data_IF_285384618854
#
_entry.id   IF_285384618854
#
_cell.length_a   1.000
_cell.length_b   1.000
_cell.length_c   1.000
_cell.angle_alpha   90.00
_cell.angle_beta   90.00
_cell.angle_gamma   90.00
#
_symmetry.space_group_name_H-M   'P 1'
#
loop_
_entity.id
_entity.type
_entity.pdbx_description
1 polymer ?
#
# COMPACT_ATOMS: atom_id res chain seq x y z
N UNK A 1 -8.28 -19.63 0.64
CA UNK A 1 -7.44 -20.64 -0.46
C UNK A 1 -6.55 -20.39 -1.33
N UNK A 2 -6.79 -18.97 -1.55
CA UNK A 2 -5.00 -18.47 -2.30
C UNK A 2 -4.18 -18.53 -1.68
N UNK A 3 -4.09 -17.78 -0.59
CA UNK A 3 -3.30 -17.48 0.60
C UNK A 3 -2.63 -18.29 0.62
N UNK A 4 -3.41 -19.07 1.33
CA UNK A 4 -2.60 -21.09 2.51
C UNK A 4 -1.84 -21.27 1.02
N UNK A 5 -2.09 -21.65 -0.23
CA UNK A 5 -1.38 -22.28 -1.42
C UNK A 5 0.02 -21.44 -1.08
N UNK A 6 0.15 -20.31 -1.37
CA UNK A 6 1.11 -19.43 -1.28
C UNK A 6 1.96 -19.53 -0.10
N UNK A 7 1.38 -19.11 0.64
CA UNK A 7 2.13 -19.34 1.72
C UNK A 7 2.71 -20.64 2.28
N UNK A 8 2.31 -22.15 1.57
CA UNK A 8 2.87 -23.48 1.82
C UNK A 8 3.50 -23.26 1.05
N UNK A 9 3.66 -22.73 -0.45
CA UNK A 9 4.50 -22.71 -1.39
C UNK A 9 5.65 -22.58 -0.71
N UNK A 10 6.00 -20.61 -0.34
CA UNK A 10 6.83 -20.26 0.32
C UNK A 10 7.54 -21.36 1.28
N UNK A 11 6.77 -21.45 2.25
CA UNK A 11 7.34 -22.32 3.33
C UNK A 11 8.08 -23.46 2.58
N UNK A 12 7.34 -24.55 2.19
CA UNK A 12 8.66 -25.50 1.37
C UNK A 12 9.90 -25.44 0.48
N UNK A 13 9.62 -24.14 0.90
CA UNK A 13 10.87 -23.84 -0.09
C UNK A 13 12.29 -23.85 0.75
N UNK A 14 14.03 -24.29 -0.06
CA UNK A 14 15.05 -24.65 0.89
C UNK A 14 16.07 -23.39 1.15
N UNK A 15 15.12 -22.12 0.80
CA UNK A 15 16.03 -20.52 0.59
C UNK A 15 15.34 -19.98 1.95
N UNK A 16 15.95 -19.08 2.38
CA UNK A 16 15.62 -17.84 3.14
C UNK A 16 14.65 -17.24 2.61
N UNK A 17 14.02 -16.91 3.36
CA UNK A 17 12.63 -15.73 3.03
C UNK A 17 13.06 -14.57 3.33
N UNK A 18 14.43 -13.50 2.86
CA UNK A 18 14.48 -12.10 2.99
C UNK A 18 13.73 -10.53 3.30
N UNK A 19 13.28 -11.41 2.17
CA UNK A 19 11.99 -9.74 1.70
C UNK A 19 10.43 -9.79 1.37
N UNK A 20 9.72 -9.52 2.45
CA UNK A 20 8.28 -9.65 1.66
C UNK A 20 7.67 -8.30 1.52
N UNK A 21 7.30 -8.20 0.03
CA UNK A 21 6.67 -6.91 -0.36
C UNK A 21 5.03 -7.29 -0.73
N UNK A 22 4.51 -6.89 0.32
CA UNK A 22 2.36 -6.69 0.53
C UNK A 22 2.17 -5.50 -0.61
N UNK A 23 2.11 -5.60 -2.01
CA UNK A 23 2.14 -5.00 -3.10
C UNK A 23 0.73 -4.99 -3.73
N UNK A 24 0.22 -6.45 -3.30
CA UNK A 24 -1.20 -6.63 -3.92
C UNK A 24 -2.31 -5.88 -3.12
N UNK A 25 -3.19 -5.12 -3.98
CA UNK A 25 -4.64 -3.93 -3.48
C UNK A 25 -5.50 -4.15 -4.59
N UNK A 26 -6.83 -4.30 -3.74
CA UNK A 26 -7.85 -4.14 -4.33
C UNK A 26 -8.17 -2.20 -5.05
N UNK A 27 -8.11 -1.87 -5.83
CA UNK A 27 -8.52 -0.88 -6.00
C UNK A 27 -9.75 -0.48 -6.71
N UNK A 28 -10.13 -1.60 -7.41
CA UNK A 28 -11.64 -1.35 -8.12
C UNK A 28 -11.64 -1.52 -9.16
N UNK A 29 -12.61 -1.38 -10.18
CA UNK A 29 -13.02 -0.84 -11.47
C UNK A 29 -14.17 0.26 -11.66
N UNK A 30 -13.92 1.54 -12.23
CA UNK A 30 -15.20 2.02 -12.68
C UNK A 30 -16.43 1.94 -12.18
N UNK A 31 -16.65 0.61 -13.02
CA UNK A 31 -18.03 -0.15 -13.02
C UNK A 31 -18.34 -0.77 -11.79
N UNK A 32 -17.75 -0.98 -10.44
CA UNK A 32 -18.06 -1.92 -9.78
C UNK A 32 -19.20 -1.36 -8.71
N UNK A 33 -20.08 -1.89 -8.55
CA UNK A 33 -21.12 -1.53 -8.22
C UNK A 33 -20.78 -1.37 -6.19
N UNK A 34 -21.38 0.19 -6.20
CA UNK A 34 -20.61 0.37 -4.40
C UNK A 34 -19.58 1.06 -4.33
N UNK A 35 -18.55 0.67 -5.29
CA UNK A 35 -16.95 1.50 -5.04
C UNK A 35 -16.85 2.65 -5.45
N UNK A 36 -16.62 3.18 -6.56
CA UNK A 36 -16.77 4.73 -6.59
C UNK A 36 -18.05 5.44 -6.82
N UNK A 37 -18.81 5.36 -5.92
CA UNK A 37 -19.93 5.94 -5.64
C UNK A 37 -19.69 7.05 -4.99
N UNK A 38 -20.74 8.02 -4.59
CA UNK A 38 -21.46 8.78 -3.77
C UNK A 38 -21.20 7.83 -2.43
N UNK A 39 -21.04 8.48 -1.28
CA UNK A 39 -20.93 7.47 0.40
C UNK A 39 -22.43 6.92 0.63
N UNK A 40 -23.44 7.51 0.50
CA UNK A 40 -24.78 7.02 0.37
C UNK A 40 -24.99 4.96 -0.27
N UNK A 41 -24.35 5.69 -1.10
CA UNK A 41 -24.17 4.50 -2.66
C UNK A 41 -22.83 3.59 -2.34
N UNK A 42 -22.30 3.53 -1.26
CA UNK A 42 -21.20 2.52 -1.09
C UNK A 42 -21.57 1.43 -0.52
N UNK A 43 -20.98 -0.42 -0.64
CA UNK A 43 -21.57 -0.62 0.05
C UNK A 43 -20.83 -1.57 0.67
N UNK A 44 -20.92 -2.15 2.34
CA UNK A 44 -20.24 -2.71 2.72
C UNK A 44 -19.62 -4.19 2.11
N UNK A 45 -20.52 -4.81 1.27
CA UNK A 45 -19.66 -6.01 0.70
C UNK A 45 -18.60 -5.17 -0.49
N UNK A 46 -18.25 -4.41 -0.70
CA UNK A 46 -17.50 -3.78 -1.75
C UNK A 46 -15.52 -3.33 -0.47
N UNK A 47 -16.94 -2.57 0.40
CA UNK A 47 -15.86 -2.43 1.60
C UNK A 47 -15.19 -3.63 2.33
N UNK A 48 -15.72 -4.48 2.47
CA UNK A 48 -15.11 -5.96 3.02
C UNK A 48 -14.20 -6.49 2.24
N UNK A 49 -14.78 -6.37 0.83
CA UNK A 49 -13.88 -6.94 -0.46
C UNK A 49 -12.27 -6.62 -0.53
N UNK A 50 -12.37 -4.88 -0.09
CA UNK A 50 -11.32 -4.23 0.13
C UNK A 50 -10.51 -4.07 0.79
N UNK A 51 -10.68 -4.46 2.34
CA UNK A 51 -9.91 -4.67 3.26
C UNK A 51 -9.49 -5.91 3.48
N UNK A 52 -10.28 -6.86 2.90
CA UNK A 52 -9.68 -8.86 2.70
C UNK A 52 -8.51 -8.47 1.66
N UNK A 53 -8.52 -8.02 1.07
CA UNK A 53 -7.18 -7.49 -0.17
C UNK A 53 -5.99 -7.08 0.54
N UNK A 54 -6.42 -5.51 0.90
CA UNK A 54 -5.60 -4.45 1.26
C UNK A 54 -4.80 -4.44 2.89
N UNK A 55 -5.50 -4.74 3.81
CA UNK A 55 -5.28 -5.25 5.22
C UNK A 55 -4.99 -6.48 5.27
N UNK A 56 -6.53 -7.20 5.59
CA UNK A 56 -6.71 -8.53 5.91
C UNK A 56 -5.18 -9.39 5.58
N UNK A 57 -5.37 -9.39 4.15
CA UNK A 57 -3.92 -9.94 3.49
C UNK A 57 -2.38 -9.55 3.55
N UNK A 58 -2.59 -8.56 3.90
CA UNK A 58 -1.04 -7.80 4.42
C UNK A 58 -0.94 -8.60 6.37
N UNK A 59 -2.00 -8.73 6.72
CA UNK A 59 -1.44 -9.40 8.34
C UNK A 59 -1.59 -10.68 8.61
N UNK A 60 -2.47 -11.16 7.34
CA UNK A 60 -2.50 -12.82 7.51
C UNK A 60 -0.92 -13.52 6.80
N UNK A 61 -0.39 -12.72 5.37
CA UNK A 61 0.81 -13.17 5.03
C UNK A 61 1.76 -13.02 5.81
N UNK A 62 2.21 -11.49 6.83
CA UNK A 62 3.05 -11.02 7.61
C UNK A 62 2.82 -11.89 8.81
N UNK A 63 1.77 -12.39 9.43
CA UNK A 63 1.93 -13.17 10.21
C UNK A 63 2.39 -14.85 10.04
N UNK A 64 1.84 -15.62 9.00
CA UNK A 64 2.23 -16.87 8.35
C UNK A 64 3.84 -16.94 8.00
N UNK A 65 4.19 -15.89 7.17
CA UNK A 65 5.83 -16.13 6.95
C UNK A 65 6.95 -14.96 7.76
N UNK A 66 6.30 -14.48 9.47
CA UNK A 66 7.57 -14.25 10.17
C UNK A 66 8.23 -15.07 10.65
N UNK A 67 7.97 -16.75 10.84
CA UNK A 67 9.10 -17.32 11.49
C UNK A 67 9.91 -18.11 10.11
N UNK A 68 9.70 -18.20 8.80
CA UNK A 68 10.82 -18.01 7.90
C UNK A 68 11.39 -16.66 7.82
N UNK A 69 10.99 -15.59 7.53
CA UNK A 69 11.50 -14.47 7.78
C UNK A 69 12.79 -13.93 8.78
N UNK A 70 12.28 -14.77 9.72
CA UNK A 70 13.41 -14.97 11.18
C UNK A 70 14.41 -15.70 10.75
N UNK A 71 14.38 -16.47 9.84
CA UNK A 71 15.47 -17.37 9.73
C UNK A 71 16.68 -16.72 8.79
N UNK A 72 16.30 -15.62 8.15
CA UNK A 72 17.00 -14.64 7.66
C UNK A 72 17.76 -13.27 8.86
N UNK A 73 19.02 -13.12 7.91
CA UNK A 73 19.83 -12.17 9.18
C UNK A 73 18.92 -10.33 8.26
N UNK A 74 18.72 -10.49 7.57
CA UNK A 74 18.54 -9.72 6.81
C UNK A 74 16.67 -8.95 6.34
N UNK A 75 15.80 -9.63 7.60
CA UNK A 75 14.56 -9.51 7.27
C UNK A 75 13.65 -8.50 7.34
N UNK A 76 13.00 -8.25 5.98
CA UNK A 76 11.86 -7.13 6.09
C UNK A 76 10.50 -7.18 5.40
N UNK A 77 9.67 -6.57 6.44
CA UNK A 77 8.61 -6.93 5.17
C UNK A 77 8.18 -5.35 4.67
N UNK A 78 7.54 -4.78 3.70
CA UNK A 78 7.61 -3.55 2.91
C UNK A 78 6.05 -3.80 2.70
N UNK A 79 5.17 -2.85 3.01
CA UNK A 79 3.92 -3.13 3.01
C UNK A 79 3.50 -1.57 2.31
N UNK A 80 2.68 -2.06 1.19
CA UNK A 80 2.25 -0.83 0.11
C UNK A 80 1.21 0.37 0.65
N UNK A 81 1.35 1.20 0.74
CA UNK A 81 0.74 1.91 1.93
C UNK A 81 -0.36 2.93 0.82
N UNK A 82 -0.43 4.21 0.66
CA UNK A 82 -0.89 5.25 0.03
C UNK A 82 -1.26 6.81 0.56
N UNK A 83 -0.61 7.70 0.36
CA UNK A 83 -0.95 8.74 0.92
C UNK A 83 -2.17 9.11 1.37
N UNK A 84 -3.65 8.45 0.84
CA UNK A 84 -4.48 8.48 1.15
C UNK A 84 -4.97 7.80 2.36
N UNK A 85 -3.60 7.12 3.11
CA UNK A 85 -3.70 6.80 4.28
C UNK A 85 -3.70 7.58 5.41
N UNK A 86 -3.23 8.82 5.56
CA UNK A 86 -2.47 9.80 6.43
C UNK A 86 -3.61 10.80 5.60
N UNK A 87 -3.69 11.12 4.55
CA UNK A 87 -4.88 12.30 4.11
C UNK A 87 -6.39 12.02 3.65
N UNK A 88 -7.14 13.27 3.72
CA UNK A 88 -8.56 12.83 2.85
C UNK A 88 -8.06 13.22 1.65
N UNK A 89 -8.73 12.61 0.69
CA UNK A 89 -9.53 12.76 -0.64
C UNK A 89 -9.54 14.12 -0.83
N UNK A 90 -9.15 14.97 -1.55
CA UNK A 90 -9.62 15.73 -2.35
C UNK A 90 -10.30 15.70 -3.64
N UNK A 91 -11.62 15.66 -3.31
CA UNK A 91 -13.04 15.17 -4.53
C UNK A 91 -13.18 15.85 -5.60
N UNK A 92 -12.38 16.61 -5.29
CA UNK A 92 -12.54 17.92 -7.00
C UNK A 92 -11.90 17.12 -7.99
N UNK A 93 -10.67 16.23 -7.44
CA UNK A 93 -9.90 15.88 -8.61
C UNK A 93 -10.39 14.77 -9.68
N UNK A 94 -12.15 14.06 -9.03
CA UNK A 94 -12.74 13.44 -9.74
C UNK A 94 -13.56 13.89 -10.82
N UNK A 95 -14.26 15.12 -10.46
CA UNK A 95 -15.71 15.65 -10.91
C UNK A 95 -15.78 15.63 -12.33
N UNK A 96 -16.72 15.17 -12.97
CA UNK A 96 -16.55 14.98 -14.11
C UNK A 96 -15.50 13.43 -15.14
N UNK A 97 -15.64 12.84 -14.22
CA UNK A 97 -14.82 11.60 -13.96
C UNK A 97 -15.61 10.44 -13.70
N UNK A 98 -15.56 9.06 -14.12
CA UNK A 98 -15.60 7.88 -13.32
C UNK A 98 -15.03 7.58 -12.35
N UNK A 99 -14.21 7.80 -11.86
CA UNK A 99 -13.30 7.50 -11.01
C UNK A 99 -13.47 8.31 -9.53
N UNK A 100 -13.51 8.00 -8.67
CA UNK A 100 -13.26 8.16 -6.84
C UNK A 100 -12.59 7.62 -6.08
N UNK A 101 -12.56 8.20 -4.66
CA UNK A 101 -12.00 7.48 -3.86
C UNK A 101 -12.65 7.16 -2.65
N UNK A 102 -12.81 6.07 -2.87
CA UNK A 102 -13.97 4.84 -2.13
C UNK A 102 -13.48 5.25 -0.49
N UNK A 103 -14.21 5.33 0.49
CA UNK A 103 -13.70 5.03 1.91
C UNK A 103 -13.49 3.92 2.02
N UNK A 104 -13.44 2.58 2.23
CA UNK A 104 -13.18 1.38 2.50
C UNK A 104 -11.40 1.48 1.86
N UNK A 105 -11.11 2.20 0.36
CA UNK A 105 -9.45 2.58 0.17
C UNK A 105 -8.90 2.96 1.16
N UNK A 106 -9.02 4.03 1.45
CA UNK A 106 -8.85 5.37 2.14
C UNK A 106 -8.23 4.36 4.27
N UNK A 107 -9.92 3.53 4.44
CA UNK A 107 -9.81 3.55 5.77
C UNK A 107 -8.36 2.27 5.56
N UNK A 108 -8.73 1.19 4.29
CA UNK A 108 -7.77 0.22 4.71
C UNK A 108 -6.26 0.41 3.98
N UNK A 109 -5.87 1.79 3.68
CA UNK A 109 -4.73 2.04 3.72
C UNK A 109 -4.18 2.96 4.74
N UNK A 110 -5.11 3.40 5.61
CA UNK A 110 -5.10 3.20 7.09
C UNK A 110 -4.37 2.25 8.18
N UNK A 111 -4.85 1.88 7.55
CA UNK A 111 -5.10 0.26 8.71
C UNK A 111 -3.80 -0.07 8.41
N UNK A 112 -3.21 -0.25 7.18
CA UNK A 112 -1.85 -0.70 7.15
C UNK A 112 -0.50 -0.09 7.48
N UNK A 113 -1.05 1.22 7.26
CA UNK A 113 0.38 2.23 8.06
C UNK A 113 0.17 1.59 8.97
N UNK A 114 -0.88 1.80 10.08
CA UNK A 114 -0.93 1.68 11.67
C UNK A 114 -1.05 0.11 11.99
N UNK A 115 -0.69 -0.98 11.29
CA UNK A 115 -0.42 -2.32 11.28
C UNK A 115 0.80 -2.79 11.02
N UNK A 116 1.36 -1.62 10.41
CA UNK A 116 3.39 -1.43 9.95
C UNK A 116 4.31 -1.57 11.36
N UNK A 117 2.96 -0.21 11.98
CA UNK A 117 3.95 0.24 13.45
C UNK A 117 3.74 -1.03 14.22
N UNK A 118 2.94 -1.50 14.62
CA UNK A 118 2.42 -2.86 15.08
C UNK A 118 3.23 -3.91 15.13
N UNK A 119 3.46 -4.20 14.04
CA UNK A 119 4.06 -5.37 13.13
C UNK A 119 5.86 -5.04 14.12
N UNK A 120 6.21 -3.75 13.29
CA UNK A 120 7.52 -3.70 13.80
C UNK A 120 8.17 -3.56 14.97
N UNK A 121 7.02 -3.57 16.16
CA UNK A 121 7.06 -3.17 17.45
C UNK A 121 6.87 -4.76 17.90
N UNK A 122 6.34 -5.73 17.36
CA UNK A 122 6.10 -7.09 17.58
C UNK A 122 7.28 -7.98 16.77
N UNK A 123 7.51 -7.86 15.80
CA UNK A 123 8.90 -8.69 15.50
C UNK A 123 10.06 -7.99 15.42
N UNK A 124 10.38 -6.88 15.95
CA UNK A 124 11.65 -6.20 16.50
C UNK A 124 12.51 -7.44 17.14
N UNK A 125 13.83 -7.92 17.19
CA UNK A 125 14.45 -6.92 16.44
C UNK A 125 14.89 -7.92 15.55
N UNK A 126 14.48 -9.04 15.05
CA UNK A 126 14.52 -9.90 14.20
C UNK A 126 13.97 -9.62 12.51
N UNK A 127 12.69 -8.78 12.47
CA UNK A 127 12.43 -8.14 10.94
C UNK A 127 11.73 -6.96 11.28
N UNK A 128 12.79 -6.19 10.54
CA UNK A 128 12.02 -4.77 9.84
C UNK A 128 10.77 -4.44 9.22
N UNK A 129 9.71 -3.44 9.33
CA UNK A 129 8.62 -3.39 8.72
C UNK A 129 8.51 -2.36 8.34
N UNK A 130 8.37 -1.82 7.32
CA UNK A 130 8.03 -0.09 6.62
C UNK A 130 6.81 -0.12 5.86
N UNK A 131 5.75 1.34 5.69
CA UNK A 131 5.71 1.04 4.47
C UNK A 131 5.90 2.09 3.41
N UNK A 132 5.71 1.89 2.01
CA UNK A 132 6.14 2.76 1.48
C UNK A 132 4.50 3.80 0.61
N UNK A 133 4.46 4.59 0.80
CA UNK A 133 3.36 5.29 0.59
C UNK A 133 3.49 6.21 -0.69
N UNK A 134 2.92 5.42 -1.69
CA UNK A 134 3.30 6.55 -2.88
C UNK A 134 1.40 7.45 -2.66
N UNK A 135 2.03 8.31 -4.19
CA UNK A 135 0.92 9.87 -4.45
C UNK A 135 0.75 8.86 -5.54
N UNK A 136 -0.01 10.12 -6.20
CA UNK A 136 -0.74 9.54 -7.83
C UNK A 136 0.55 8.53 -8.51
N UNK A 137 0.11 7.99 -9.06
CA UNK A 137 0.97 6.98 -10.10
C UNK A 137 0.60 6.74 -11.25
N UNK A 138 0.61 7.15 -12.43
CA UNK A 138 0.13 7.26 -13.80
C UNK A 138 -0.20 5.82 -14.53
N UNK A 139 -1.71 5.72 -14.60
CA UNK A 139 -2.32 4.63 -14.95
C UNK A 139 -3.00 4.68 -15.96
N UNK A 140 -2.99 6.02 -17.14
CA UNK A 140 -3.97 6.44 -18.16
C UNK A 140 -4.77 6.70 -17.54
N UNK A 141 -5.13 7.44 -16.54
CA UNK A 141 -6.24 8.41 -15.87
C UNK A 141 -7.03 8.62 -17.77
N UNK A 142 -8.12 9.25 -16.57
CA UNK A 142 -8.45 10.82 -17.83
C UNK A 142 -7.77 11.75 -17.38
N UNK A 143 -7.69 12.56 -18.28
CA UNK A 143 -7.24 14.05 -18.73
C UNK A 143 -7.48 15.31 -17.59
N UNK A 144 -8.61 14.43 -17.52
CA UNK A 144 -9.23 15.77 -16.49
C UNK A 144 -8.79 15.94 -15.18
N UNK A 145 -8.38 14.12 -14.99
CA UNK A 145 -8.08 14.02 -13.14
C UNK A 145 -6.18 14.08 -13.63
N UNK A 146 -5.70 14.04 -14.31
CA UNK A 146 -4.02 14.22 -14.93
C UNK A 146 -3.99 15.69 -14.68
N UNK A 147 -4.20 16.37 -15.35
CA UNK A 147 -4.32 17.52 -15.08
C UNK A 147 -4.50 18.69 -14.09
N UNK A 148 -5.62 17.95 -13.40
CA UNK A 148 -6.13 18.54 -11.72
C UNK A 148 -5.17 18.14 -10.38
N UNK A 149 -4.54 16.67 -10.97
CA UNK A 149 -3.35 16.15 -9.59
C UNK A 149 -2.29 16.74 -10.00
N UNK A 150 -1.92 17.23 -11.44
CA UNK A 150 -0.40 17.52 -12.17
C UNK A 150 -0.40 19.17 -11.07
N UNK A 151 -1.25 19.69 -11.51
CA UNK A 151 -1.73 21.09 -10.97
C UNK A 151 -1.54 21.32 -9.42
N UNK A 152 -1.33 20.24 -8.52
CA UNK A 152 -1.00 19.98 -6.96
C UNK A 152 -0.63 19.70 -6.41
N UNK A 153 0.97 19.30 -7.59
CA UNK A 153 1.91 18.53 -6.59
C UNK A 153 2.98 19.35 -7.29
N UNK A 154 4.05 19.40 -6.30
CA UNK A 154 5.16 20.74 -6.52
C UNK A 154 5.99 20.28 -7.72
N UNK A 155 6.29 18.71 -7.94
CA UNK A 155 6.87 18.20 -9.13
C UNK A 155 6.34 18.18 -10.19
N UNK A 156 4.50 18.92 -10.40
CA UNK A 156 4.34 18.86 -11.56
C UNK A 156 4.23 18.12 -12.32
N UNK A 157 4.21 16.54 -11.79
CA UNK A 157 3.48 15.34 -12.77
C UNK A 157 2.95 14.41 -11.64
N UNK A 158 2.46 13.32 -12.14
CA UNK A 158 2.35 12.70 -11.41
C UNK A 158 3.09 11.36 -11.39
N UNK A 159 3.68 10.65 -10.71
CA UNK A 159 4.66 9.55 -10.70
C UNK A 159 4.37 8.31 -11.51
N UNK A 160 5.59 7.76 -12.31
CA UNK A 160 5.58 6.39 -13.22
C UNK A 160 6.08 5.54 -11.67
N UNK A 161 6.38 4.10 -12.39
CA UNK A 161 6.30 3.31 -11.62
C UNK A 161 8.08 3.41 -10.91
N UNK A 162 8.88 3.74 -11.99
CA UNK A 162 10.20 3.89 -11.41
C UNK A 162 10.79 5.09 -10.07
N UNK A 163 10.11 6.02 -10.06
CA UNK A 163 10.09 6.74 -9.74
C UNK A 163 10.20 6.15 -8.00
N UNK A 164 9.34 4.81 -7.65
CA UNK A 164 8.98 3.96 -6.53
C UNK A 164 10.11 3.09 -6.01
N UNK A 165 10.94 2.73 -7.62
CA UNK A 165 12.01 1.32 -7.17
C UNK A 165 13.19 1.89 -6.22
N UNK A 166 13.13 3.12 -5.84
CA UNK A 166 14.64 3.81 -5.19
C UNK A 166 14.28 3.76 -4.20
N UNK A 167 13.34 3.99 -3.67
CA UNK A 167 12.33 3.74 -2.04
C UNK A 167 12.31 2.19 -1.59
N UNK A 168 12.02 1.45 -2.37
CA UNK A 168 12.09 -0.07 -2.57
C UNK A 168 13.13 -0.74 -2.23
N UNK A 169 14.12 -0.36 -3.20
CA UNK A 169 15.86 -0.99 -3.01
C UNK A 169 16.34 0.02 -2.27
N UNK A 170 15.57 0.91 -1.29
CA UNK A 170 16.47 1.38 0.22
C UNK A 170 16.19 0.44 1.34
N UNK A 171 14.50 0.60 1.20
CA UNK A 171 14.13 0.02 2.51
C UNK A 171 14.41 -1.54 2.47
N UNK A 172 14.82 -2.37 1.44
CA UNK A 172 15.30 -3.96 0.93
C UNK A 172 16.67 -4.13 1.58
N UNK A 173 17.50 -3.00 1.84
CA UNK A 173 18.84 -2.91 1.63
C UNK A 173 19.51 -2.50 3.54
N UNK A 174 20.30 -3.30 3.62
CA UNK A 174 21.26 -2.52 4.74
C UNK A 174 21.25 -1.30 4.76
N UNK A 175 21.13 0.37 3.47
CA UNK A 175 21.16 1.36 4.52
C UNK A 175 20.24 1.13 4.92
N UNK A 176 18.81 0.32 5.49
CA UNK A 176 17.84 0.77 6.55
C UNK A 176 18.02 0.47 7.21
N UNK A 177 19.06 -0.51 7.82
CA UNK A 177 18.94 -1.54 9.23
C UNK A 177 18.03 -0.22 10.65
N UNK A 178 18.69 0.62 10.21
CA UNK A 178 18.09 1.46 11.57
C UNK A 178 16.40 1.82 11.20
N UNK A 179 15.88 1.49 10.24
CA UNK A 179 14.45 2.07 10.37
C UNK A 179 13.36 0.84 10.00
N UNK A 180 12.53 0.71 11.00
CA UNK A 180 11.51 0.00 11.19
C UNK A 180 9.96 1.28 11.94
N UNK A 181 8.81 0.76 11.37
CA UNK A 181 7.87 1.50 12.00
C UNK A 181 7.24 2.57 11.01
N UNK A 182 8.21 2.99 10.11
CA UNK A 182 7.93 4.43 9.23
C UNK A 182 7.35 3.96 7.78
N UNK A 183 6.67 5.08 7.82
CA UNK A 183 6.34 5.14 6.70
C UNK A 183 6.16 6.05 5.67
N UNK A 184 6.87 5.76 4.78
CA UNK A 184 8.43 6.46 3.56
C UNK A 184 7.10 6.81 2.21
N UNK A 185 6.99 8.17 2.44
CA UNK A 185 5.67 9.31 1.25
C UNK A 185 6.93 9.34 -0.01
N UNK A 186 6.20 8.46 -1.26
CA UNK A 186 6.80 9.11 -2.57
C UNK A 186 5.91 9.70 -3.20
N UNK A 187 5.29 11.43 -3.28
CA UNK A 187 4.59 11.77 -3.66
C UNK A 187 4.79 12.78 -4.16
N UNK A 188 5.65 13.28 -4.93
CA UNK A 188 6.22 14.33 -5.35
C UNK A 188 6.21 15.41 -4.82
N UNK A 189 5.59 15.58 -3.54
CA UNK A 189 5.44 17.05 -2.75
C UNK A 189 3.94 17.19 -2.32
N UNK A 190 2.91 16.29 -3.06
CA UNK A 190 1.47 16.44 -2.77
C UNK A 190 1.25 16.42 -1.00
N UNK A 191 1.89 15.70 -0.20
CA UNK A 191 1.20 15.95 1.01
C UNK A 191 2.29 17.04 1.88
N UNK A 192 3.09 18.01 1.20
CA UNK A 192 3.72 19.01 1.91
C UNK A 192 3.51 20.00 1.99
N UNK A 193 1.94 20.68 1.66
CA UNK A 193 0.93 21.20 2.31
C UNK A 193 -0.32 21.78 2.64
#
# INVERSE_FOLDING_TARGET
KSRDKLVLKVLNEDIPLNILVNNAAFVGTSDLGGWAVSLSEQTVETWSRALEVNLTAVFDLSKSLANKLQESSHAVIINLGSIYGELGPNMSLYEGTQMGNPAAYAASKGGVIQLTRWLSTSLAPHIRVNTLSPGGVYRDQPKKFVNRFESMVPLGRMASEQDLKGAIAYLSSDLSEYVTGQNIVVDGGWSAW
#
